data_IF_066299070565
#
_entry.id   IF_066299070565
#
_cell.length_a   1.000
_cell.length_b   1.000
_cell.length_c   1.000
_cell.angle_alpha   90.00
_cell.angle_beta   90.00
_cell.angle_gamma   90.00
#
_symmetry.space_group_name_H-M   'P 1'
#
loop_
_entity.id
_entity.type
_entity.pdbx_description
1 polymer ?
#
# COMPACT_ATOMS: atom_id res chain seq x y z
N UNK A 1 -32.81 -27.05 -62.45
CA UNK A 1 -33.36 -25.77 -62.20
C UNK A 1 -32.69 -25.84 -60.27
N UNK A 2 -31.29 -24.90 -60.15
CA UNK A 2 -31.81 -23.66 -59.86
C UNK A 2 -31.48 -23.77 -58.04
N UNK A 3 -31.39 -23.67 -57.37
CA UNK A 3 -30.18 -22.56 -57.01
C UNK A 3 -29.19 -23.07 -55.85
N UNK A 4 -27.99 -22.78 -55.65
CA UNK A 4 -26.57 -22.45 -54.65
C UNK A 4 -27.31 -21.27 -53.66
N UNK A 5 -26.93 -21.91 -52.45
CA UNK A 5 -26.94 -20.97 -51.26
C UNK A 5 -25.36 -21.20 -50.51
N UNK A 6 -24.61 -20.33 -51.08
CA UNK A 6 -23.34 -20.34 -50.22
C UNK A 6 -23.64 -19.26 -48.81
N UNK A 7 -23.84 -19.99 -47.78
CA UNK A 7 -23.53 -18.91 -46.30
C UNK A 7 -21.95 -18.48 -46.06
N UNK A 8 -21.44 -17.08 -46.30
CA UNK A 8 -20.50 -16.69 -45.68
C UNK A 8 -20.96 -16.29 -44.77
N UNK A 9 -20.54 -16.54 -43.52
CA UNK A 9 -19.85 -15.85 -42.01
C UNK A 9 -18.94 -15.45 -41.83
N UNK A 10 -18.32 -14.59 -41.83
CA UNK A 10 -17.15 -13.99 -41.81
C UNK A 10 -17.04 -14.17 -40.02
N UNK A 11 -15.84 -15.00 -40.14
CA UNK A 11 -14.84 -15.10 -38.91
C UNK A 11 -14.16 -13.55 -38.63
N UNK A 12 -14.67 -12.69 -37.81
CA UNK A 12 -14.38 -11.55 -37.22
C UNK A 12 -13.73 -12.13 -36.38
N UNK A 13 -12.13 -12.43 -36.37
CA UNK A 13 -11.31 -12.53 -35.32
C UNK A 13 -11.10 -10.91 -34.94
N UNK A 14 -11.40 -11.19 -33.73
CA UNK A 14 -11.35 -9.99 -33.15
C UNK A 14 -9.28 -9.99 -32.70
N UNK A 15 -8.72 -9.16 -33.47
CA UNK A 15 -7.56 -8.87 -32.92
C UNK A 15 -7.19 -8.14 -31.77
N UNK A 16 -7.83 -8.46 -30.64
CA UNK A 16 -7.85 -7.67 -29.27
C UNK A 16 -6.55 -8.26 -28.93
N UNK A 17 -5.68 -6.83 -29.06
CA UNK A 17 -4.47 -6.56 -29.39
C UNK A 17 -4.44 -6.94 -27.60
N UNK A 18 -3.43 -8.06 -27.83
CA UNK A 18 -2.67 -8.30 -26.26
C UNK A 18 -2.29 -7.35 -25.39
N UNK A 19 -3.13 -6.96 -24.46
CA UNK A 19 -2.33 -5.55 -23.65
C UNK A 19 -1.28 -6.46 -22.94
N UNK A 20 -0.08 -5.98 -23.32
CA UNK A 20 1.41 -6.99 -22.56
C UNK A 20 0.93 -6.59 -20.91
N UNK A 21 1.02 -7.95 -20.41
CA UNK A 21 0.10 -7.67 -18.68
C UNK A 21 1.50 -6.51 -18.73
N UNK A 22 0.69 -5.10 -17.77
CA UNK A 22 2.01 -4.56 -17.42
C UNK A 22 3.69 -5.07 -16.76
N UNK A 23 4.49 -4.91 -17.68
CA UNK A 23 5.65 -5.68 -16.81
C UNK A 23 5.73 -5.73 -15.25
N UNK A 24 6.11 -6.63 -14.50
CA UNK A 24 6.62 -5.82 -13.29
C UNK A 24 7.49 -5.45 -13.21
N UNK A 25 7.27 -3.47 -12.75
CA UNK A 25 7.87 -2.77 -13.13
C UNK A 25 9.50 -3.34 -11.90
N UNK A 26 10.37 -3.61 -12.65
CA UNK A 26 11.86 -3.70 -12.39
C UNK A 26 12.89 -2.83 -11.66
N UNK A 27 13.01 -2.94 -10.09
CA UNK A 27 13.67 -2.11 -9.91
C UNK A 27 14.99 -2.10 -10.52
N UNK A 28 15.90 -0.61 -10.70
CA UNK A 28 17.23 -1.27 -10.84
C UNK A 28 18.21 -1.97 -10.13
N UNK A 29 19.10 -2.34 -10.89
CA UNK A 29 19.84 -3.17 -9.85
C UNK A 29 20.51 -2.39 -8.49
N UNK A 30 20.11 -3.07 -7.42
CA UNK A 30 20.63 -2.49 -6.48
C UNK A 30 19.33 -1.31 -5.58
N UNK A 31 18.81 -1.32 -6.35
CA UNK A 31 17.29 -0.54 -5.47
C UNK A 31 16.30 -2.12 -4.96
N UNK A 32 14.92 -1.52 -4.47
CA UNK A 32 14.08 -1.90 -4.06
C UNK A 32 12.73 -1.00 -3.91
N UNK A 33 11.62 -1.25 -4.35
CA UNK A 33 10.40 -0.38 -4.71
C UNK A 33 9.55 -0.74 -3.19
N UNK A 34 9.23 0.29 -2.36
CA UNK A 34 8.34 0.40 -1.50
C UNK A 34 7.10 1.35 -1.61
N UNK A 35 6.42 1.19 -0.53
CA UNK A 35 4.94 1.88 -0.81
C UNK A 35 4.87 2.38 -0.06
N UNK A 36 4.36 3.64 0.61
CA UNK A 36 3.78 4.34 1.61
C UNK A 36 2.00 4.06 1.44
N UNK A 37 1.29 3.85 2.95
CA UNK A 37 0.00 3.14 2.89
C UNK A 37 -0.51 4.75 4.08
N UNK A 38 -1.83 5.19 4.04
CA UNK A 38 -2.15 6.04 4.88
C UNK A 38 -3.82 5.19 5.37
N UNK A 39 -4.44 4.58 4.44
CA UNK A 39 -5.67 3.79 4.55
C UNK A 39 -5.31 2.55 4.46
N UNK A 40 -6.73 2.07 4.90
CA UNK A 40 -7.04 0.25 5.06
C UNK A 40 -6.76 -0.07 3.57
N UNK A 41 -5.54 -1.68 4.32
CA UNK A 41 -5.32 -2.24 2.74
C UNK A 41 -5.75 -3.54 3.33
N UNK A 42 -6.49 -4.60 2.81
CA UNK A 42 -6.70 -5.75 2.49
C UNK A 42 -5.61 -6.52 2.42
N UNK A 43 -5.31 -8.42 2.82
CA UNK A 43 -4.10 -8.62 2.24
C UNK A 43 -4.45 -9.29 0.88
N UNK A 44 -5.13 -8.96 -0.18
CA UNK A 44 -5.25 -9.09 -1.27
C UNK A 44 -4.71 -7.99 -2.08
N UNK A 45 -4.30 -6.59 -1.57
CA UNK A 45 -3.92 -5.22 -2.23
C UNK A 45 -2.20 -5.74 -1.55
N UNK A 46 -1.84 -6.09 -0.45
CA UNK A 46 -0.74 -6.30 -0.17
C UNK A 46 0.02 -7.65 -1.22
N UNK A 47 -0.62 -8.59 -1.33
CA UNK A 47 -0.42 -10.00 -2.54
C UNK A 47 -0.12 -9.04 -3.77
N UNK A 48 -1.33 -8.43 -4.01
CA UNK A 48 -1.05 -7.71 -5.38
C UNK A 48 0.71 -7.03 -5.41
N UNK A 49 0.75 -5.79 -4.28
CA UNK A 49 2.06 -5.05 -4.60
C UNK A 49 3.26 -6.07 -4.19
N UNK A 50 3.06 -6.93 -3.28
CA UNK A 50 4.40 -8.30 -3.79
C UNK A 50 4.45 -8.74 -4.95
N UNK A 51 3.38 -9.11 -5.67
CA UNK A 51 3.71 -9.64 -6.86
C UNK A 51 4.16 -8.70 -8.04
N UNK A 52 3.71 -7.64 -7.96
CA UNK A 52 4.51 -6.42 -8.69
C UNK A 52 6.16 -6.32 -8.25
N UNK A 53 6.58 -6.31 -7.25
CA UNK A 53 8.01 -6.48 -6.71
C UNK A 53 8.30 -5.85 -5.90
N UNK A 54 7.08 -4.78 -5.49
CA UNK A 54 7.30 -4.15 -3.54
C UNK A 54 7.91 -4.50 -2.68
N UNK A 55 9.15 -4.39 -2.02
CA UNK A 55 9.56 -4.89 -0.80
C UNK A 55 9.18 -4.55 0.44
N UNK A 56 9.04 -3.61 0.79
CA UNK A 56 8.32 -3.28 1.98
C UNK A 56 7.18 -2.03 1.69
N UNK A 57 6.22 -1.91 2.58
CA UNK A 57 5.45 -0.81 3.47
C UNK A 57 5.63 0.20 4.08
N UNK A 58 5.57 1.09 3.64
CA UNK A 58 5.66 2.45 5.08
C UNK A 58 4.04 2.66 5.71
N UNK A 59 3.51 2.54 6.63
CA UNK A 59 2.37 1.94 7.27
C UNK A 59 2.31 3.59 7.68
N UNK A 60 1.16 4.20 7.64
CA UNK A 60 0.72 5.66 8.47
C UNK A 60 0.60 5.20 10.13
N UNK A 61 1.29 5.41 11.12
CA UNK A 61 0.81 4.97 12.64
C UNK A 61 0.61 6.18 13.60
N UNK A 62 0.67 7.13 12.53
CA UNK A 62 0.06 8.36 13.93
C UNK A 62 -0.57 9.48 12.17
N UNK A 63 -2.02 9.93 12.42
CA UNK A 63 -2.90 10.58 11.67
C UNK A 63 -2.71 11.39 11.97
N UNK A 64 -2.69 13.05 11.37
CA UNK A 64 -3.02 14.52 11.40
C UNK A 64 -4.17 14.89 11.80
N UNK A 65 -4.88 13.94 11.51
CA UNK A 65 -6.64 14.68 11.63
C UNK A 65 -6.93 14.95 13.22
N UNK A 66 -7.66 16.47 13.06
CA UNK A 66 -7.76 16.87 14.20
C UNK A 66 -6.98 17.35 15.04
N UNK A 67 -6.70 16.78 16.38
CA UNK A 67 -5.46 16.92 17.40
C UNK A 67 -4.56 16.29 17.16
N UNK A 68 -4.45 15.35 16.14
CA UNK A 68 -3.51 14.31 15.87
C UNK A 68 -4.19 13.24 16.58
N UNK A 69 -3.43 11.71 15.98
CA UNK A 69 -4.32 10.64 17.03
C UNK A 69 -2.92 9.20 16.23
N UNK A 70 -3.62 8.02 17.16
CA UNK A 70 -2.71 6.84 16.32
C UNK A 70 -3.57 6.55 15.24
N UNK A 71 -2.91 6.30 14.25
CA UNK A 71 -4.15 5.58 12.93
C UNK A 71 -4.44 4.37 13.60
N UNK A 72 -5.20 3.99 13.79
CA UNK A 72 -6.12 2.45 13.72
C UNK A 72 -6.13 1.83 12.88
N UNK A 73 -5.59 1.81 11.57
CA UNK A 73 -5.46 1.13 10.47
C UNK A 73 -4.12 0.31 10.97
N UNK A 74 -2.98 1.42 11.14
CA UNK A 74 -1.70 0.55 11.63
C UNK A 74 -1.64 -0.80 11.48
N UNK A 75 -2.21 -1.42 12.94
CA UNK A 75 -1.89 -2.76 13.06
C UNK A 75 -2.51 -3.55 12.14
N UNK A 76 -3.35 -3.54 11.43
CA UNK A 76 -4.02 -4.42 10.79
C UNK A 76 -3.62 -4.25 9.51
N UNK A 77 -2.81 -3.13 9.12
CA UNK A 77 -2.19 -3.21 7.92
C UNK A 77 -0.69 -3.68 8.03
N UNK A 78 0.10 -3.76 8.85
CA UNK A 78 1.20 -4.38 9.21
C UNK A 78 1.36 -5.71 9.31
N UNK A 79 -0.18 -6.11 9.75
CA UNK A 79 0.17 -7.62 9.70
C UNK A 79 -0.51 -8.19 8.58
N UNK A 80 -1.56 -7.83 7.65
CA UNK A 80 -1.51 -7.86 6.31
C UNK A 80 -0.20 -7.70 5.64
N UNK A 81 0.14 -6.64 5.42
CA UNK A 81 1.40 -6.62 4.88
C UNK A 81 2.63 -7.67 5.52
N UNK A 82 2.79 -8.11 6.43
CA UNK A 82 3.59 -9.14 7.02
C UNK A 82 3.36 -10.45 6.64
N UNK A 83 2.13 -10.87 6.22
CA UNK A 83 1.22 -11.69 5.95
C UNK A 83 1.10 -11.97 4.53
N UNK A 84 1.23 -11.11 3.51
CA UNK A 84 2.05 -10.97 2.14
C UNK A 84 3.54 -11.11 2.13
N UNK A 85 4.24 -11.14 3.45
CA UNK A 85 5.74 -11.39 2.90
C UNK A 85 6.30 -10.00 2.83
N UNK A 86 5.76 -8.73 2.74
CA UNK A 86 6.48 -7.42 2.72
C UNK A 86 7.04 -7.21 3.79
N UNK A 87 7.91 -6.43 3.73
CA UNK A 87 8.81 -5.83 5.21
C UNK A 87 7.53 -5.06 5.77
N UNK A 88 7.75 -3.95 6.97
CA UNK A 88 6.82 -3.28 7.14
C UNK A 88 8.00 -2.34 8.20
N UNK A 89 7.75 -0.92 7.62
CA UNK A 89 8.45 0.30 8.20
C UNK A 89 6.99 1.11 8.86
N UNK A 90 7.11 1.69 9.68
CA UNK A 90 6.21 2.99 9.96
C UNK A 90 6.73 4.57 9.99
N UNK A 91 5.38 5.14 9.68
CA UNK A 91 5.66 6.55 9.92
C UNK A 91 4.54 7.13 10.47
N UNK A 92 4.90 8.56 11.06
CA UNK A 92 4.07 9.51 11.97
C UNK A 92 4.19 10.51 10.94
N UNK A 93 2.62 11.13 10.53
CA UNK A 93 2.58 12.20 9.70
C UNK A 93 1.90 12.98 11.45
N UNK A 94 2.73 14.29 12.22
CA UNK A 94 2.38 14.89 13.13
C UNK A 94 1.36 15.87 12.91
N UNK A 95 0.56 16.19 13.96
CA UNK A 95 -0.10 17.39 13.96
C UNK A 95 0.31 18.36 14.60
N UNK A 96 0.89 19.31 13.89
CA UNK A 96 1.84 20.74 14.40
C UNK A 96 0.98 21.62 15.12
N UNK A 97 0.08 22.13 14.61
CA UNK A 97 -1.10 22.95 14.83
C UNK A 97 -1.98 22.14 16.47
N UNK A 98 -2.01 21.05 16.89
CA UNK A 98 -2.21 20.70 17.90
C UNK A 98 -2.18 21.00 19.24
N UNK A 99 -2.90 21.28 20.35
CA UNK A 99 -2.54 21.46 21.38
C UNK A 99 -1.66 20.21 22.18
N UNK A 100 -0.93 19.28 21.54
CA UNK A 100 0.40 18.36 22.30
C UNK A 100 1.60 18.08 21.39
N UNK A 101 2.15 18.18 22.47
CA UNK A 101 3.32 18.38 22.09
C UNK A 101 4.05 16.83 21.46
N UNK A 102 4.90 17.63 20.36
CA UNK A 102 5.43 16.12 19.77
C UNK A 102 6.08 15.06 20.87
N UNK A 103 6.41 15.23 21.94
CA UNK A 103 6.42 13.57 22.82
C UNK A 103 5.49 12.86 23.00
N UNK A 104 3.75 14.04 23.02
CA UNK A 104 2.78 13.31 23.60
C UNK A 104 2.34 12.21 22.16
N UNK A 105 2.56 12.94 20.93
CA UNK A 105 1.95 12.60 20.13
C UNK A 105 2.77 10.93 19.36
N UNK A 106 4.11 11.40 19.60
CA UNK A 106 5.09 10.25 19.43
C UNK A 106 4.59 9.20 20.74
N UNK A 107 4.01 9.23 21.85
CA UNK A 107 3.55 8.59 22.73
C UNK A 107 2.83 7.71 22.41
N UNK A 108 1.65 8.20 21.79
CA UNK A 108 0.11 7.72 21.48
C UNK A 108 0.49 6.78 20.34
N UNK A 109 1.56 7.35 19.56
CA UNK A 109 1.79 6.23 18.20
C UNK A 109 2.44 4.99 18.77
N UNK A 110 3.40 5.22 20.00
CA UNK A 110 4.11 3.78 20.26
C UNK A 110 3.14 3.03 21.10
N UNK A 111 2.22 3.56 22.02
CA UNK A 111 1.52 2.96 22.84
C UNK A 111 0.55 2.05 21.96
N UNK A 112 -0.05 3.07 20.83
CA UNK A 112 -0.90 2.29 20.61
C UNK A 112 -0.29 1.33 19.25
N UNK A 113 0.97 0.90 18.98
CA UNK A 113 1.52 -0.01 18.40
C UNK A 113 1.88 -0.90 19.37
N UNK A 114 1.98 -0.65 20.31
CA UNK A 114 2.45 -1.76 21.83
C UNK A 114 1.36 -2.36 22.23
N UNK A 115 0.29 -1.82 22.09
CA UNK A 115 -0.90 -2.54 22.22
C UNK A 115 -1.92 -3.26 21.52
N UNK A 116 -0.86 -2.85 20.09
CA UNK A 116 -1.60 -4.05 18.78
C UNK A 116 -0.34 -4.97 18.69
N UNK A 117 0.02 -5.37 19.69
CA UNK A 117 1.21 -6.15 19.69
C UNK A 117 2.40 -5.80 18.42
N UNK A 118 2.26 -4.41 18.27
CA UNK A 118 3.42 -4.34 17.07
C UNK A 118 4.80 -4.25 17.55
N UNK A 119 5.69 -4.66 17.13
CA UNK A 119 7.17 -4.09 17.70
C UNK A 119 7.97 -3.37 16.68
N UNK A 120 8.82 -2.13 16.47
CA UNK A 120 9.03 -1.46 15.72
C UNK A 120 10.40 -0.95 16.12
N UNK A 121 11.45 -0.95 15.15
CA UNK A 121 12.82 -0.60 15.32
C UNK A 121 12.81 0.95 14.93
N UNK A 122 12.23 1.14 14.17
CA UNK A 122 12.57 2.73 13.66
C UNK A 122 10.81 3.04 13.65
N UNK A 123 10.88 4.56 13.56
CA UNK A 123 9.76 5.44 13.42
C UNK A 123 9.99 6.73 12.30
N UNK A 124 9.82 6.69 11.26
CA UNK A 124 10.03 7.60 10.24
C UNK A 124 9.30 8.48 10.57
N UNK A 125 9.55 10.13 10.22
CA UNK A 125 8.44 11.04 10.63
C UNK A 125 8.15 12.02 9.56
N UNK A 126 7.40 12.13 8.77
CA UNK A 126 6.83 12.77 7.76
C UNK A 126 6.84 14.44 8.29
N UNK A 127 7.46 14.95 7.37
CA UNK A 127 7.21 16.56 7.55
C UNK A 127 6.82 16.76 6.08
N UNK A 128 5.63 17.32 6.59
CA UNK A 128 4.58 17.89 5.39
C UNK A 128 4.79 19.81 5.51
N UNK A 129 5.02 20.40 6.47
CA UNK A 129 5.08 22.10 6.50
C UNK A 129 6.18 22.20 7.02
N UNK A 130 7.22 23.70 6.91
CA UNK A 130 8.30 24.11 7.75
C UNK A 130 7.46 24.26 9.03
#
# INVERSE_FOLDING_TARGET
MKLLFIFPVVVATCLAKAIAPEGVVKAAAGYAYAVDLEVPVPLSGFNCMKKYGYKTAFIRAYDPTGAGRFDTNAVNNIRNANQAGLGTEVYMTPQLHSNKRGSQQFRELYEGLRNGKIQVRTVWVQVTSP
#
